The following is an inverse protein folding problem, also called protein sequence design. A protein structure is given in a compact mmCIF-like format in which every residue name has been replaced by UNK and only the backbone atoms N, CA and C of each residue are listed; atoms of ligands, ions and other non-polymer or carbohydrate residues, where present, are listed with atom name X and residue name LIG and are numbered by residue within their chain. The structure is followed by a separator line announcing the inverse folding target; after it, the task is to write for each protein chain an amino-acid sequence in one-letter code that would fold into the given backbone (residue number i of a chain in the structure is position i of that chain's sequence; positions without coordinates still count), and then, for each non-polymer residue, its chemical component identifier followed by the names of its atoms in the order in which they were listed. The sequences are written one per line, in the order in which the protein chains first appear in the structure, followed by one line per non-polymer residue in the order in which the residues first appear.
data_IF_780228929630
#
_entry.id   IF_780228929630
#
_cell.length_a   1.000
_cell.length_b   1.000
_cell.length_c   1.000
_cell.angle_alpha   90.00
_cell.angle_beta   90.00
_cell.angle_gamma   90.00
#
_symmetry.space_group_name_H-M   'P 1'
#
loop_
_entity.id
_entity.type
_entity.pdbx_description
1 polymer ?
#
# COMPACT_ATOMS: atom_id res chain seq x y z
N UNK A 1 3.94 -14.56 -3.30
CA UNK A 1 3.30 -12.93 -3.13
C UNK A 1 3.21 -12.52 -1.68
N UNK A 2 3.40 -11.47 -1.23
CA UNK A 2 2.62 -10.83 -0.22
C UNK A 2 1.71 -9.86 0.03
N UNK A 3 1.10 -9.53 1.11
CA UNK A 3 0.53 -8.44 0.77
C UNK A 3 0.96 -7.47 2.14
N UNK A 4 1.43 -5.76 1.80
CA UNK A 4 1.72 -5.42 2.17
C UNK A 4 1.20 -4.05 2.71
N UNK A 5 0.84 -3.33 4.33
CA UNK A 5 0.14 -2.79 4.30
C UNK A 5 1.01 -1.68 5.09
N UNK A 6 1.09 -0.43 4.82
CA UNK A 6 1.86 0.50 4.94
C UNK A 6 1.23 1.49 5.97
N UNK A 7 1.98 1.81 7.07
CA UNK A 7 0.91 2.43 8.33
C UNK A 7 1.70 2.64 9.46
N UNK A 8 1.96 4.30 10.35
CA UNK A 8 2.38 4.31 11.48
C UNK A 8 1.52 4.23 12.43
N UNK A 9 -0.06 4.06 12.14
CA UNK A 9 -0.59 4.51 13.42
C UNK A 9 -1.06 2.97 14.02
N UNK A 10 -2.22 2.88 12.43
CA UNK A 10 -3.50 1.51 12.80
C UNK A 10 -2.42 0.42 12.97
N UNK A 11 -3.22 -0.63 13.30
CA UNK A 11 -3.00 -2.20 13.50
C UNK A 11 -2.93 -3.04 11.85
N UNK A 12 -1.54 -3.66 11.97
CA UNK A 12 -1.82 -4.31 10.78
C UNK A 12 -3.18 -5.52 11.02
N UNK A 13 -4.16 -5.64 9.30
CA UNK A 13 -4.86 -6.46 9.20
C UNK A 13 -3.58 -8.30 9.35
N UNK A 14 -4.93 -9.04 9.77
CA UNK A 14 -4.13 -10.39 9.41
C UNK A 14 -4.00 -11.11 8.15
N UNK A 15 -2.62 -11.58 8.07
CA UNK A 15 -2.75 -12.03 5.88
C UNK A 15 -1.32 -11.13 5.67
N UNK A 16 -1.62 -9.86 6.45
CA UNK A 16 -0.62 -8.50 5.78
C UNK A 16 0.82 -8.43 6.42
N UNK A 17 1.93 -7.76 5.94
CA UNK A 17 2.92 -7.92 6.27
C UNK A 17 2.99 -6.20 6.61
N UNK A 18 3.31 -5.86 7.75
CA UNK A 18 3.23 -4.13 8.07
C UNK A 18 4.82 -3.31 7.96
N UNK A 19 4.41 -2.35 7.15
CA UNK A 19 5.73 -1.69 6.99
C UNK A 19 5.08 -0.26 7.85
N UNK A 20 6.17 0.07 8.98
CA UNK A 20 6.02 1.53 10.00
C UNK A 20 6.81 2.78 9.37
N UNK A 21 7.41 2.75 8.28
CA UNK A 21 8.00 3.53 7.29
C UNK A 21 7.56 3.34 5.89
N UNK A 22 7.97 4.68 4.85
CA UNK A 22 8.24 4.54 4.13
C UNK A 22 9.61 4.01 3.60
N UNK A 23 10.59 3.92 4.25
CA UNK A 23 11.36 2.69 3.52
C UNK A 23 11.47 1.18 3.59
N UNK A 24 11.14 1.06 4.88
CA UNK A 24 10.36 -0.62 4.71
C UNK A 24 9.61 -1.07 3.88
N UNK A 25 8.41 -0.13 3.69
CA UNK A 25 7.48 -0.55 2.57
C UNK A 25 8.53 -0.94 0.99
N UNK A 26 9.35 0.44 0.91
CA UNK A 26 10.28 0.06 -0.20
C UNK A 26 11.00 -0.82 -0.34
N UNK A 27 11.61 -1.21 0.87
CA UNK A 27 12.70 -2.64 0.74
C UNK A 27 11.65 -3.72 0.87
N UNK A 28 10.52 -3.57 1.07
CA UNK A 28 9.38 -5.11 0.57
C UNK A 28 9.51 -5.05 -0.64
N UNK A 29 8.46 -3.85 -1.42
CA UNK A 29 8.13 -4.06 -2.81
C UNK A 29 9.63 -4.01 -4.07
N UNK A 30 10.90 -3.78 -3.03
CA UNK A 30 12.18 -4.33 -4.06
C UNK A 30 12.22 -6.12 -4.03
N UNK A 31 12.34 -6.34 -2.85
CA UNK A 31 12.56 -7.83 -1.83
C UNK A 31 11.70 -9.19 -2.46
N UNK A 32 10.47 -8.24 -3.02
CA UNK A 32 9.23 -9.41 -2.94
C UNK A 32 7.94 -9.17 -4.12
N UNK A 33 7.67 -10.39 -4.85
CA UNK A 33 6.30 -9.79 -5.47
C UNK A 33 5.16 -9.52 -4.23
N UNK A 34 4.34 -8.41 -4.43
CA UNK A 34 3.39 -7.63 -3.72
C UNK A 34 2.03 -7.89 -5.02
N UNK A 35 1.45 -8.79 -4.27
CA UNK A 35 0.16 -8.78 -4.70
C UNK A 35 -1.04 -7.79 -4.32
N UNK A 36 -1.06 -7.47 -2.90
CA UNK A 36 -2.04 -6.03 -2.56
C UNK A 36 -0.94 -5.31 -2.08
N UNK A 37 -0.72 -4.27 -2.18
CA UNK A 37 -0.36 -2.98 -1.25
C UNK A 37 -1.24 -2.23 -0.87
N UNK A 38 -1.34 -1.62 0.52
CA UNK A 38 -2.35 -0.64 0.99
C UNK A 38 -1.52 0.51 1.47
N UNK A 39 -1.59 1.74 1.22
CA UNK A 39 -0.98 2.62 1.14
C UNK A 39 -2.18 3.93 2.27
N UNK A 40 -1.14 4.55 3.27
CA UNK A 40 -1.74 5.29 4.01
C UNK A 40 -0.35 6.72 3.79
N UNK A 41 -0.92 7.89 3.51
CA UNK A 41 -0.36 9.06 3.04
C UNK A 41 0.74 9.67 4.57
N UNK A 42 -0.18 9.69 5.70
CA UNK A 42 0.61 10.40 6.78
C UNK A 42 0.85 9.08 7.46
N UNK A 43 2.92 9.45 7.55
CA UNK A 43 3.29 8.89 8.20
C UNK A 43 4.13 9.03 9.68
N UNK A 44 3.48 9.82 9.83
CA UNK A 44 3.99 10.79 11.11
C UNK A 44 5.09 12.09 10.67
N UNK A 45 5.01 12.92 11.99
CA UNK A 45 5.54 14.70 11.73
C UNK A 45 7.20 14.37 10.75
N UNK A 46 7.88 15.25 10.40
CA UNK A 46 8.60 15.34 9.40
C UNK A 46 8.94 13.91 9.30
N UNK A 47 8.08 12.70 9.01
CA UNK A 47 8.21 11.82 8.17
C UNK A 47 8.50 11.73 6.67
N UNK A 48 9.21 10.48 5.65
CA UNK A 48 8.60 10.69 4.18
C UNK A 48 7.10 10.21 4.53
N UNK A 49 6.26 10.50 3.29
CA UNK A 49 5.27 10.56 3.39
C UNK A 49 4.41 9.07 2.25
N UNK A 50 3.33 9.13 2.10
CA UNK A 50 2.81 7.83 1.27
C UNK A 50 3.30 8.32 -0.43
N UNK A 51 2.98 9.68 -0.62
CA UNK A 51 3.65 10.51 -1.63
C UNK A 51 5.11 9.29 -2.08
N UNK A 52 6.26 9.99 -1.42
CA UNK A 52 7.33 9.48 -1.56
C UNK A 52 7.61 7.73 -2.17
N UNK A 53 6.80 6.79 -1.44
CA UNK A 53 6.19 5.41 -2.23
C UNK A 53 5.71 5.06 -3.44
N UNK A 54 4.76 5.99 -3.56
CA UNK A 54 3.92 6.48 -4.99
C UNK A 54 4.98 6.90 -5.92
N UNK A 55 5.78 7.85 -5.79
CA UNK A 55 6.63 8.15 -6.52
C UNK A 55 8.12 7.45 -7.05
N UNK A 56 8.23 6.43 -5.91
CA UNK A 56 9.79 5.13 -5.93
C UNK A 56 8.95 4.08 -7.08
N UNK A 57 7.80 3.74 -6.68
CA UNK A 57 6.90 2.77 -7.39
C UNK A 57 6.96 3.25 -9.13
N UNK A 58 6.33 4.79 -9.07
CA UNK A 58 6.63 5.15 -10.18
C UNK A 58 7.80 5.36 -11.36
N UNK A 59 8.52 5.76 -10.23
CA UNK A 59 9.89 5.65 -10.93
C UNK A 59 10.98 4.47 -11.53
N UNK A 60 10.75 3.14 -10.38
CA UNK A 60 11.26 2.37 -10.25
C UNK A 60 11.19 0.99 -10.82
N UNK A 61 9.73 0.90 -11.05
CA UNK A 61 8.38 0.19 -11.51
C UNK A 61 7.92 -0.84 -10.69
N UNK A 62 8.23 -0.65 -9.42
CA UNK A 62 7.72 -1.30 -8.11
C UNK A 62 6.31 -1.78 -7.96
N UNK A 63 5.64 -1.86 -9.31
CA UNK A 63 3.82 -2.20 -9.17
C UNK A 63 3.88 -3.35 -8.32
N UNK A 64 2.90 -3.46 -7.37
CA UNK A 64 2.02 -4.51 -7.18
C UNK A 64 1.13 -4.28 -7.78
N UNK A 65 0.32 -6.05 -7.81
CA UNK A 65 -0.96 -6.24 -8.30
C UNK A 65 -2.15 -5.16 -7.95
N UNK A 66 -2.39 -4.59 -6.84
CA UNK A 66 -3.83 -3.77 -6.32
C UNK A 66 -2.75 -2.71 -5.35
N UNK A 67 -3.31 -1.77 -5.57
CA UNK A 67 -3.01 -0.76 -5.00
C UNK A 67 -4.39 -0.34 -4.40
N UNK A 68 -4.52 0.06 -2.75
CA UNK A 68 -5.23 0.57 -2.04
C UNK A 68 -4.69 1.90 -1.16
N UNK A 69 -5.65 2.80 -1.06
CA UNK A 69 -5.22 3.93 -0.74
C UNK A 69 -5.91 4.47 0.78
N UNK A 70 -5.08 3.94 2.05
CA UNK A 70 -6.23 3.96 3.34
C UNK A 70 -6.33 5.20 3.90
N UNK A 71 -5.57 6.25 3.42
CA UNK A 71 -5.89 7.51 4.38
C UNK A 71 -6.76 8.29 4.28
N UNK A 72 -6.56 8.74 5.73
CA UNK A 72 -7.72 9.84 5.92
C UNK A 72 -7.39 11.30 5.42
N UNK A 73 -6.44 11.54 5.26
CA UNK A 73 -6.11 12.68 3.93
C UNK A 73 -6.27 12.77 2.89
N UNK A 74 -7.89 13.38 2.15
CA UNK A 74 -8.25 13.58 1.56
C UNK A 74 -7.34 14.07 0.06
N UNK A 75 -6.23 15.71 0.54
CA UNK A 75 -5.13 15.46 -0.35
C UNK A 75 -4.27 14.31 -0.16
N UNK A 76 -3.77 13.85 0.77
CA UNK A 76 -2.96 12.45 0.35
C UNK A 76 -3.16 11.03 -0.59
N UNK A 77 -4.33 11.16 -0.51
CA UNK A 77 -5.13 9.91 -1.18
C UNK A 77 -5.22 10.65 -2.53
N UNK A 78 -5.93 11.95 -3.10
CA UNK A 78 -5.69 12.32 -4.56
C UNK A 78 -4.14 12.54 -4.75
N UNK A 79 -3.23 12.76 -4.30
CA UNK A 79 -1.88 13.26 -4.50
C UNK A 79 -1.65 11.66 -4.90
N UNK A 80 -1.36 10.90 -3.84
CA UNK A 80 -0.86 9.60 -4.15
C UNK A 80 -1.70 8.47 -5.52
N UNK A 81 -3.10 9.12 -5.50
CA UNK A 81 -3.76 8.61 -6.85
C UNK A 81 -3.16 9.30 -8.46
N UNK A 82 -2.94 10.20 -8.14
CA UNK A 82 -2.69 10.98 -8.86
C UNK A 82 -1.24 10.95 -9.76
N UNK A 83 -0.11 10.28 -9.13
CA UNK A 83 1.07 10.05 -9.36
C UNK A 83 1.08 8.75 -9.84
N UNK A 84 0.36 7.75 -8.72
CA UNK A 84 -0.04 6.18 -9.57
C UNK A 84 -0.98 6.02 -10.90
N UNK A 85 -2.00 6.62 -10.79
CA UNK A 85 -2.49 6.52 -12.20
C UNK A 85 -1.99 6.80 -13.40
N UNK A 86 -1.19 8.31 -13.36
CA UNK A 86 -0.38 8.33 -14.56
C UNK A 86 0.47 7.61 -15.18
N UNK A 87 0.84 6.71 -14.26
CA UNK A 87 2.51 6.17 -14.44
C UNK A 87 2.02 4.74 -14.09
N UNK A 88 0.92 3.80 -13.50
CA UNK A 88 0.99 2.89 -13.93
C UNK A 88 0.69 1.90 -14.78
N UNK A 89 1.26 0.66 -15.16
CA UNK A 89 0.69 -0.82 -16.46
C UNK A 89 -1.08 -0.68 -16.58
N UNK A 90 -1.58 -0.83 -17.37
CA UNK A 90 -2.92 -1.53 -17.43
C UNK A 90 -3.32 -2.32 -16.27
N UNK A 91 -2.29 -3.56 -16.26
CA UNK A 91 -2.70 -4.58 -15.58
C UNK A 91 -2.35 -3.98 -14.03
N UNK A 92 -2.13 -3.29 -13.50
CA UNK A 92 -2.22 -2.78 -12.33
C UNK A 92 -3.82 -2.23 -11.78
N UNK A 93 -4.46 -2.54 -10.85
CA UNK A 93 -5.83 -1.83 -10.38
C UNK A 93 -5.21 -0.93 -9.61
N UNK A 94 -5.92 0.06 -9.20
CA UNK A 94 -5.61 1.31 -8.05
C UNK A 94 -6.72 1.87 -7.71
N UNK A 95 -7.06 1.45 -6.23
CA UNK A 95 -8.30 1.52 -5.66
C UNK A 95 -7.99 3.05 -4.81
N UNK A 96 -8.85 4.06 -4.88
CA UNK A 96 -8.99 5.51 -4.28
C UNK A 96 -9.05 5.04 -2.53
N UNK A 97 -9.33 4.10 -2.05
CA UNK A 97 -9.92 4.22 -0.55
C UNK A 97 -9.29 3.11 -0.16
N UNK A 98 -9.39 2.57 1.28
CA UNK A 98 -9.15 1.32 1.60
C UNK A 98 -9.54 -0.11 0.94
N UNK A 99 -9.18 -1.25 1.92
CA UNK A 99 -9.30 -2.48 1.36
C UNK A 99 -10.98 -2.21 1.80
N UNK A 100 -11.45 -3.15 0.91
CA UNK A 100 -13.24 -3.98 1.54
C UNK A 100 -12.76 -4.96 2.52
N UNK A 101 -13.93 -4.47 3.63
CA UNK A 101 -13.71 -5.60 4.79
C UNK A 101 -14.13 -6.82 4.08
N UNK A 102 -15.00 -7.36 3.35
CA UNK A 102 -15.33 -8.78 3.12
C UNK A 102 -13.81 -9.42 1.91
N UNK A 103 -12.86 -8.41 2.02
CA UNK A 103 -11.83 -8.65 0.84
C UNK A 103 -10.59 -9.15 2.26
N UNK A 104 -10.70 -8.18 3.38
CA UNK A 104 -9.63 -8.48 4.83
C UNK A 104 -10.38 -10.08 5.67
N UNK A 105 -11.32 -9.93 5.43
CA UNK A 105 -11.86 -11.34 5.88
C UNK A 105 -11.23 -12.46 5.47
N UNK A 106 -11.67 -12.43 4.22
CA UNK A 106 -11.12 -13.31 2.54
C UNK A 106 -9.71 -13.56 3.26
N UNK A 107 -9.12 -12.60 3.30
CA UNK A 107 -7.04 -12.70 3.67
C UNK A 107 -6.42 -13.54 4.86
N UNK A 108 -7.70 -12.75 6.09
CA UNK A 108 -7.32 -13.58 7.60
C UNK A 108 -7.76 -14.85 7.51
N UNK A 109 -8.80 -15.40 7.03
CA UNK A 109 -9.01 -16.63 6.52
C UNK A 109 -7.99 -18.00 5.99
N UNK A 110 -7.61 -17.02 4.87
CA UNK A 110 -6.64 -17.95 4.61
C UNK A 110 -5.20 -17.83 5.05
N UNK A 111 -4.95 -16.69 6.05
CA UNK A 111 -3.62 -16.88 6.51
C UNK A 111 -3.78 -17.13 7.74
N UNK A 112 -4.79 -17.48 8.46
CA UNK A 112 -5.30 -18.02 9.80
C UNK A 112 -5.36 -19.68 9.68
N UNK A 113 -5.22 -20.08 8.38
CA UNK A 113 -5.91 -21.45 8.36
C UNK A 113 -4.54 -23.04 8.82
N UNK A 114 -5.19 -23.37 10.05
CA UNK A 114 -4.91 -24.67 10.46
C UNK A 114 -6.09 -25.82 9.80
#
# INVERSE_FOLDING_TARGET
MIHVYMDDFRRCPEGFTLARSVDECLELLRQAEVDILSLDFDMGPNEKTGNDVATAIATEGLYAREIYLHSSSMYGRRSMYDILHQNKPDHVILHTGPIPFDLLDEIERKAGGY
#
